data_IF_239733673546
#
_entry.id   IF_239733673546
#
_cell.length_a   1.000
_cell.length_b   1.000
_cell.length_c   1.000
_cell.angle_alpha   90.00
_cell.angle_beta   90.00
_cell.angle_gamma   90.00
#
_symmetry.space_group_name_H-M   'P 1'
#
loop_
_entity.id
_entity.type
_entity.pdbx_description
1 polymer ?
#
# COMPACT_ATOMS: atom_id res chain seq x y z
N UNK A 1 47.29 57.15 -5.89
CA UNK A 1 46.35 56.24 -5.58
C UNK A 1 46.04 55.58 -4.10
N UNK A 2 45.29 56.03 -3.08
CA UNK A 2 45.23 55.19 -1.84
C UNK A 2 44.66 53.90 -1.91
N UNK A 3 46.25 53.07 -1.35
CA UNK A 3 46.34 51.67 -1.12
C UNK A 3 45.37 50.91 -0.14
N UNK A 4 45.13 52.00 0.57
CA UNK A 4 44.65 51.60 1.83
C UNK A 4 43.51 52.57 2.51
N UNK A 5 42.57 52.35 3.44
CA UNK A 5 41.22 52.73 4.03
C UNK A 5 40.83 52.36 5.50
N UNK A 6 41.28 53.28 5.87
CA UNK A 6 41.34 53.50 7.21
C UNK A 6 39.11 53.03 7.72
N UNK A 7 39.23 51.72 8.23
CA UNK A 7 37.47 51.75 8.59
C UNK A 7 37.20 52.00 10.26
N UNK A 8 36.66 53.28 10.21
CA UNK A 8 35.89 54.33 11.40
C UNK A 8 35.39 53.43 12.31
N UNK A 9 35.10 52.29 12.57
CA UNK A 9 34.18 51.27 13.57
C UNK A 9 35.67 50.68 14.47
N UNK A 10 36.25 49.68 13.38
CA UNK A 10 37.39 48.82 14.18
C UNK A 10 38.71 49.42 13.86
N UNK A 11 38.55 50.68 13.47
CA UNK A 11 40.21 51.62 13.67
C UNK A 11 41.30 50.52 12.68
N UNK A 12 40.96 49.99 11.83
CA UNK A 12 41.93 48.99 11.10
C UNK A 12 42.22 49.87 9.98
N UNK A 13 43.23 49.49 9.67
CA UNK A 13 43.96 50.00 7.95
C UNK A 13 43.74 48.81 7.24
N UNK A 14 43.06 48.62 6.50
CA UNK A 14 42.94 47.36 5.43
C UNK A 14 43.04 47.59 3.90
N UNK A 15 43.12 46.97 3.35
CA UNK A 15 44.32 47.13 1.76
C UNK A 15 42.55 47.35 0.91
N UNK A 16 42.72 48.24 0.41
CA UNK A 16 41.77 48.51 -0.66
C UNK A 16 41.34 47.55 -1.64
N UNK A 17 41.16 45.99 -0.93
CA UNK A 17 41.27 45.24 -2.01
C UNK A 17 39.85 44.28 -1.72
N UNK A 18 38.97 43.58 -2.71
CA UNK A 18 37.81 42.61 -2.38
C UNK A 18 37.52 41.58 -1.07
N UNK A 19 38.92 40.98 -1.01
CA UNK A 19 38.97 40.76 0.45
C UNK A 19 38.52 41.32 1.57
N UNK A 20 38.67 42.15 2.16
CA UNK A 20 38.46 43.49 3.18
C UNK A 20 37.31 43.89 2.71
N UNK A 21 36.70 44.32 1.57
CA UNK A 21 35.85 45.53 1.28
C UNK A 21 34.86 44.70 0.61
N UNK A 22 33.52 44.78 0.54
CA UNK A 22 32.70 44.15 -0.19
C UNK A 22 32.71 45.88 -1.66
N UNK A 23 32.79 45.13 -3.35
CA UNK A 23 32.13 45.89 -4.29
C UNK A 23 31.17 47.00 -4.30
N UNK A 24 31.25 48.20 -4.62
CA UNK A 24 30.14 49.03 -4.74
C UNK A 24 30.30 49.54 -5.68
N UNK A 25 29.72 49.91 -7.12
CA UNK A 25 29.94 50.26 -8.48
C UNK A 25 29.83 51.92 -8.44
N UNK A 26 29.08 52.28 -7.29
CA UNK A 26 29.05 54.14 -7.41
C UNK A 26 30.09 54.65 -6.56
N UNK A 27 30.27 53.74 -5.39
CA UNK A 27 31.74 54.53 -4.76
C UNK A 27 32.83 54.97 -5.67
N UNK A 28 33.38 56.08 -5.53
CA UNK A 28 34.45 56.79 -6.24
C UNK A 28 35.61 55.62 -6.14
N UNK A 29 35.78 55.14 -5.40
CA UNK A 29 36.92 53.91 -5.04
C UNK A 29 37.16 52.44 -5.72
N UNK A 30 35.18 52.25 -5.87
CA UNK A 30 34.45 50.97 -5.99
C UNK A 30 34.49 49.66 -4.84
N UNK A 31 34.31 50.50 -3.88
CA UNK A 31 34.17 49.52 -2.83
C UNK A 31 33.14 50.12 -1.27
N UNK A 32 32.56 49.47 -0.31
CA UNK A 32 31.97 49.95 0.52
C UNK A 32 33.20 50.97 1.53
N UNK A 33 32.19 51.55 2.57
CA UNK A 33 32.76 52.26 4.03
C UNK A 33 33.43 51.08 4.43
N UNK A 34 32.47 50.04 4.36
CA UNK A 34 32.94 49.45 5.75
C UNK A 34 33.42 47.63 5.60
N UNK A 35 34.41 47.33 6.40
CA UNK A 35 34.91 46.13 5.87
C UNK A 35 33.83 45.40 6.32
N UNK A 36 34.29 43.57 5.29
CA UNK A 36 33.59 42.48 5.44
C UNK A 36 33.49 42.45 6.94
N UNK A 37 34.64 42.23 7.89
CA UNK A 37 34.29 41.22 9.23
C UNK A 37 33.91 42.71 10.13
N UNK A 38 33.18 44.14 10.01
CA UNK A 38 32.25 44.12 10.80
C UNK A 38 30.82 44.38 10.22
N UNK A 39 31.18 44.25 9.13
CA UNK A 39 29.49 43.81 8.13
C UNK A 39 28.94 42.74 9.04
N UNK A 40 30.01 41.34 8.86
CA UNK A 40 29.52 40.03 9.38
C UNK A 40 29.43 40.10 11.14
N UNK A 41 30.11 40.93 11.99
CA UNK A 41 29.85 40.73 13.23
C UNK A 41 28.73 41.33 13.53
N UNK A 42 28.11 42.49 12.94
CA UNK A 42 27.47 43.44 13.00
C UNK A 42 25.69 42.88 12.37
N UNK A 43 26.02 42.11 11.48
CA UNK A 43 24.94 41.08 11.30
C UNK A 43 24.14 40.29 12.02
N UNK A 44 25.84 39.55 12.30
CA UNK A 44 25.43 38.41 13.62
C UNK A 44 24.83 39.15 14.86
N UNK A 45 24.97 40.23 15.57
CA UNK A 45 24.84 41.01 16.45
C UNK A 45 23.12 41.16 16.36
N UNK A 46 23.01 41.88 14.96
CA UNK A 46 21.54 42.23 14.57
C UNK A 46 20.36 40.94 14.81
N UNK A 47 21.29 39.90 14.37
CA UNK A 47 20.40 38.60 13.88
C UNK A 47 20.30 38.06 15.57
N UNK A 48 21.54 37.66 16.51
CA UNK A 48 21.46 37.48 17.92
C UNK A 48 20.37 38.48 18.36
N UNK A 49 20.12 39.60 18.32
CA UNK A 49 19.24 40.79 18.82
C UNK A 49 17.58 40.32 18.57
N UNK A 50 17.35 40.02 17.16
CA UNK A 50 15.98 39.40 16.92
C UNK A 50 15.74 38.07 17.11
N UNK A 51 16.52 37.27 17.34
CA UNK A 51 16.47 35.99 17.76
C UNK A 51 16.40 35.72 19.59
N UNK A 52 16.65 36.68 20.08
CA UNK A 52 17.20 36.71 21.85
C UNK A 52 15.39 36.73 22.41
N UNK A 53 14.69 37.67 21.18
CA UNK A 53 13.01 37.24 21.57
C UNK A 53 11.78 36.26 21.20
N UNK A 54 11.01 36.14 22.14
CA UNK A 54 10.17 34.99 20.99
C UNK A 54 9.40 35.90 19.53
N UNK A 55 8.94 36.85 20.15
CA UNK A 55 8.04 37.40 19.44
C UNK A 55 9.17 37.30 17.58
N UNK A 56 10.47 37.71 18.04
CA UNK A 56 11.20 37.97 16.78
C UNK A 56 11.71 36.75 16.42
N UNK A 57 11.77 35.24 17.07
CA UNK A 57 12.09 33.79 17.21
C UNK A 57 10.70 33.54 15.76
N UNK A 58 9.61 34.14 16.08
CA UNK A 58 8.80 34.08 15.09
C UNK A 58 8.68 34.43 14.13
N UNK A 59 9.07 35.80 14.28
CA UNK A 59 9.38 36.37 13.06
C UNK A 59 10.39 35.94 11.82
N UNK A 60 11.41 35.11 12.60
CA UNK A 60 12.50 34.57 11.67
C UNK A 60 11.95 33.52 11.09
N UNK A 61 11.05 32.24 11.97
CA UNK A 61 10.73 31.50 11.32
C UNK A 61 9.21 31.88 10.59
N UNK A 62 8.92 32.93 10.28
CA UNK A 62 7.42 33.17 9.62
C UNK A 62 7.97 33.26 8.21
N UNK A 63 9.16 34.55 8.17
CA UNK A 63 10.29 34.87 7.16
C UNK A 63 10.71 33.64 6.73
N UNK A 64 11.37 32.34 6.90
CA UNK A 64 11.70 31.40 6.23
C UNK A 64 10.42 30.84 5.66
N UNK A 65 9.43 30.46 6.51
CA UNK A 65 8.53 30.11 5.85
C UNK A 65 7.78 30.51 4.65
N UNK A 66 7.40 31.60 4.38
CA UNK A 66 7.27 32.96 3.60
C UNK A 66 8.21 32.14 2.29
N UNK A 67 9.76 32.83 2.58
CA UNK A 67 10.65 32.20 1.46
C UNK A 67 10.43 30.64 1.31
N UNK A 68 10.27 29.60 1.87
CA UNK A 68 10.00 28.04 1.61
C UNK A 68 9.31 28.38 0.53
N UNK A 69 7.54 28.67 0.99
CA UNK A 69 6.56 28.54 0.85
C UNK A 69 6.76 29.16 -0.89
N UNK A 70 6.98 30.39 -1.17
CA UNK A 70 7.90 30.85 -2.39
C UNK A 70 8.88 29.88 -3.65
N UNK A 71 9.47 28.92 -2.85
CA UNK A 71 10.71 28.61 -3.19
C UNK A 71 9.69 27.26 -4.16
N UNK A 72 8.75 26.62 -3.23
CA UNK A 72 7.88 25.51 -3.77
C UNK A 72 6.72 26.00 -4.13
N UNK A 73 6.66 27.05 -4.36
CA UNK A 73 5.13 27.87 -5.27
C UNK A 73 5.85 27.30 -7.14
N UNK A 74 6.63 27.90 -6.98
CA UNK A 74 7.76 27.08 -8.91
C UNK A 74 7.87 25.80 -8.92
N UNK A 75 7.87 25.66 -9.95
CA UNK A 75 8.00 23.85 -10.37
C UNK A 75 9.72 23.84 -10.03
N UNK A 76 10.30 24.75 -10.68
CA UNK A 76 11.74 23.89 -10.35
C UNK A 76 11.82 24.22 -8.63
N UNK A 77 11.51 24.80 -8.05
CA UNK A 77 11.63 24.83 -6.71
C UNK A 77 11.19 23.85 -6.16
N UNK A 78 10.02 23.19 -6.87
CA UNK A 78 9.52 21.70 -6.06
C UNK A 78 10.05 20.45 -6.49
N UNK A 79 10.69 20.67 -7.59
CA UNK A 79 12.09 20.04 -8.30
C UNK A 79 13.15 19.49 -7.59
N UNK A 80 13.86 20.65 -7.54
CA UNK A 80 14.82 20.73 -6.18
C UNK A 80 14.98 20.18 -4.86
N UNK A 81 13.10 20.82 -4.12
CA UNK A 81 13.12 20.42 -2.70
C UNK A 81 13.23 18.52 -3.01
N UNK A 82 11.96 18.20 -3.98
CA UNK A 82 11.84 16.49 -4.13
C UNK A 82 13.33 15.43 -4.46
N UNK A 83 14.18 16.18 -5.32
CA UNK A 83 15.54 16.33 -5.91
C UNK A 83 16.37 15.59 -4.23
N UNK A 84 16.12 16.47 -3.63
CA UNK A 84 16.91 16.77 -2.30
C UNK A 84 16.52 15.63 -1.32
N UNK A 85 15.54 15.83 -1.30
CA UNK A 85 14.26 14.20 -0.37
C UNK A 85 14.55 13.38 -0.96
N UNK A 86 15.16 12.98 -2.28
CA UNK A 86 15.43 11.83 -3.06
C UNK A 86 16.86 11.11 -2.60
N UNK A 87 17.80 12.71 -2.93
CA UNK A 87 19.59 12.49 -2.33
C UNK A 87 19.19 11.54 -1.08
N UNK A 88 18.67 12.93 -0.39
CA UNK A 88 18.46 11.98 1.25
C UNK A 88 17.98 10.57 1.51
N UNK A 89 16.86 9.91 1.16
CA UNK A 89 16.42 8.81 1.26
C UNK A 89 17.02 7.45 0.08
N UNK A 90 17.94 7.89 -0.51
CA UNK A 90 19.03 7.29 -1.29
C UNK A 90 20.18 6.73 -0.59
N UNK A 91 20.64 7.77 0.79
CA UNK A 91 21.70 7.07 1.62
C UNK A 91 20.71 5.74 2.58
N UNK A 92 21.62 5.12 3.07
CA UNK A 92 21.46 4.35 4.46
C UNK A 92 21.05 5.21 5.47
N UNK A 93 22.10 5.97 5.59
CA UNK A 93 21.97 7.08 7.24
C UNK A 93 21.17 8.41 6.77
N UNK A 94 20.37 8.81 5.85
CA UNK A 94 19.37 9.23 5.41
C UNK A 94 18.17 8.76 5.73
N UNK A 95 18.27 7.56 5.34
CA UNK A 95 16.91 6.70 5.80
C UNK A 95 17.02 6.25 6.90
N UNK A 96 18.10 5.80 7.96
CA UNK A 96 18.10 5.96 9.38
C UNK A 96 17.39 7.40 10.07
N UNK A 97 18.22 8.23 9.70
CA UNK A 97 17.77 9.56 10.28
C UNK A 97 15.97 9.82 10.13
N UNK A 98 15.45 9.57 9.05
CA UNK A 98 14.57 9.45 8.96
C UNK A 98 13.55 8.68 9.48
N UNK A 99 14.12 7.57 9.72
CA UNK A 99 13.13 6.35 10.24
C UNK A 99 13.28 6.78 12.21
N UNK A 100 14.47 7.38 12.58
CA UNK A 100 14.37 7.82 14.13
C UNK A 100 13.63 9.23 14.24
N UNK A 101 14.20 10.01 13.40
CA UNK A 101 12.88 11.12 13.64
C UNK A 101 11.51 10.89 13.44
N UNK A 102 11.02 10.30 12.31
CA UNK A 102 9.47 8.96 12.60
C UNK A 102 8.82 8.43 13.85
N UNK A 103 10.37 7.84 14.27
CA UNK A 103 9.88 6.75 15.62
C UNK A 103 9.88 7.72 16.72
N UNK A 104 11.32 8.71 17.01
CA UNK A 104 10.66 9.87 18.43
C UNK A 104 9.34 11.29 17.75
N UNK A 105 8.75 10.99 16.67
CA UNK A 105 7.55 11.94 16.41
C UNK A 105 6.58 11.24 17.03
N UNK A 106 6.42 9.46 17.04
CA UNK A 106 5.32 8.76 16.90
C UNK A 106 5.36 8.47 19.04
N UNK A 107 6.53 8.62 19.51
CA UNK A 107 6.73 8.42 20.74
C UNK A 107 6.04 9.80 21.59
N UNK A 108 6.42 10.77 20.65
CA UNK A 108 6.32 12.08 21.37
C UNK A 108 5.17 12.89 21.21
N UNK A 109 4.43 11.92 20.27
CA UNK A 109 2.59 12.56 19.68
C UNK A 109 1.75 11.26 19.66
N UNK A 110 1.48 10.55 20.59
CA UNK A 110 0.76 9.25 20.17
C UNK A 110 -0.41 9.63 19.66
N UNK A 111 -1.46 10.48 20.66
CA UNK A 111 -2.59 10.92 20.16
C UNK A 111 -2.79 11.44 18.96
N UNK A 112 -1.72 12.02 18.38
CA UNK A 112 -1.48 12.42 16.75
C UNK A 112 -1.42 11.39 15.97
N UNK A 113 -0.74 10.59 15.91
CA UNK A 113 -0.20 8.96 15.48
C UNK A 113 -2.07 8.23 15.29
N UNK A 114 -1.87 8.10 16.43
CA UNK A 114 -3.69 7.26 16.47
C UNK A 114 -4.99 8.12 15.71
N UNK A 115 -5.08 9.36 16.05
CA UNK A 115 -5.82 10.40 15.20
C UNK A 115 -5.73 10.05 13.75
N UNK A 116 -3.90 10.00 12.76
CA UNK A 116 -4.01 10.11 11.53
C UNK A 116 -4.30 8.31 11.01
N UNK A 117 -3.98 7.14 12.13
CA UNK A 117 -4.05 6.37 11.83
C UNK A 117 -5.96 5.48 11.32
N UNK A 118 -6.74 6.31 12.55
CA UNK A 118 -8.02 6.56 12.59
C UNK A 118 -8.49 6.75 10.94
N UNK A 119 -8.15 8.56 10.73
CA UNK A 119 -8.27 9.13 9.90
C UNK A 119 -7.70 8.03 8.42
N UNK A 120 -6.83 7.91 8.10
CA UNK A 120 -6.17 6.79 7.52
C UNK A 120 -6.92 5.55 6.68
N UNK A 121 -7.54 4.22 8.17
CA UNK A 121 -8.59 3.74 7.99
C UNK A 121 -9.71 4.22 7.32
N UNK A 122 -10.26 5.32 7.69
CA UNK A 122 -11.34 5.90 7.48
C UNK A 122 -11.52 6.09 5.43
N UNK A 123 -10.59 6.87 5.05
CA UNK A 123 -10.22 7.00 3.98
C UNK A 123 -9.89 5.70 2.92
N UNK A 124 -9.74 5.03 3.64
CA UNK A 124 -8.82 3.62 2.77
C UNK A 124 -10.74 2.71 2.23
N UNK A 125 -11.44 2.56 4.16
CA UNK A 125 -12.81 2.79 3.76
C UNK A 125 -13.90 3.03 3.32
N UNK A 126 -13.73 4.15 2.88
CA UNK A 126 -14.55 5.21 1.84
C UNK A 126 -13.65 5.43 0.31
N UNK A 127 -12.21 4.67 0.20
CA UNK A 127 -12.18 4.06 -1.07
C UNK A 127 -12.22 2.86 -1.43
N UNK A 128 -12.72 2.32 -0.67
CA UNK A 128 -13.11 0.59 -1.45
C UNK A 128 -14.77 0.46 -1.24
N UNK A 129 -15.09 0.49 -1.96
CA UNK A 129 -16.73 0.50 -2.24
C UNK A 129 -16.95 -0.38 -1.48
N UNK A 130 -16.49 -1.83 -0.89
CA UNK A 130 -16.86 -3.18 -0.59
C UNK A 130 -17.28 -2.94 1.00
N UNK A 131 -17.12 -2.02 1.47
CA UNK A 131 -17.34 -1.80 3.20
C UNK A 131 -18.29 -0.85 3.51
N UNK A 132 -19.16 -0.35 2.86
CA UNK A 132 -20.16 0.90 2.85
C UNK A 132 -21.34 0.37 3.08
N UNK A 133 -21.45 -0.84 2.49
CA UNK A 133 -22.76 -2.00 2.96
C UNK A 133 -23.67 -1.17 1.45
N UNK A 134 -23.25 -0.38 0.39
CA UNK A 134 -23.80 0.04 -1.51
C UNK A 134 -22.61 -0.92 -1.50
N UNK A 135 -23.85 -1.69 -2.26
CA UNK A 135 -23.87 -3.06 -3.19
C UNK A 135 -22.09 -2.56 -4.27
N UNK A 136 -21.24 -3.21 -3.52
CA UNK A 136 -20.25 -3.52 -4.43
C UNK A 136 -19.63 -4.40 -5.65
N UNK A 137 -21.26 -5.08 -5.66
CA UNK A 137 -21.11 -5.42 -7.38
C UNK A 137 -20.96 -3.92 -8.39
N UNK A 138 -20.35 -4.00 -8.89
CA UNK A 138 -19.31 -2.68 -8.55
C UNK A 138 -18.92 -1.49 -10.04
N UNK A 139 -18.77 -0.45 -9.76
CA UNK A 139 -19.09 0.19 -11.42
C UNK A 139 -18.15 -0.11 -12.39
N UNK A 140 -16.81 -0.60 -11.67
CA UNK A 140 -16.01 -1.23 -12.52
C UNK A 140 -16.17 -2.49 -13.43
N UNK A 141 -16.31 -3.32 -11.66
CA UNK A 141 -17.11 -4.84 -12.45
C UNK A 141 -18.36 -5.20 -13.39
N UNK A 142 -19.00 -3.89 -13.24
CA UNK A 142 -20.41 -3.97 -14.31
C UNK A 142 -19.69 -3.44 -15.82
N UNK A 143 -18.66 -2.09 -15.61
CA UNK A 143 -18.30 -1.52 -17.25
C UNK A 143 -17.40 -2.19 -17.58
N UNK A 144 -16.57 -3.50 -17.16
CA UNK A 144 -16.27 -4.61 -17.34
C UNK A 144 -16.52 -6.04 -18.04
N UNK A 145 -18.02 -6.28 -17.73
CA UNK A 145 -18.57 -6.88 -18.07
C UNK A 145 -18.79 -7.64 -19.58
N UNK A 146 -19.23 -6.11 -20.33
CA UNK A 146 -18.90 -6.40 -21.87
C UNK A 146 -17.16 -7.03 -22.22
N UNK A 147 -16.38 -6.52 -21.41
CA UNK A 147 -15.16 -6.42 -22.11
C UNK A 147 -14.88 -8.13 -21.28
N UNK A 148 -14.83 -8.39 -20.23
CA UNK A 148 -14.45 -10.12 -19.93
C UNK A 148 -15.70 -10.88 -20.69
N UNK A 149 -16.65 -10.52 -20.69
CA UNK A 149 -17.26 -11.29 -22.13
C UNK A 149 -17.08 -11.94 -23.51
N UNK A 150 -16.15 -10.82 -23.73
CA UNK A 150 -15.73 -10.93 -25.30
C UNK A 150 -14.41 -11.67 -25.34
N UNK A 151 -13.61 -11.66 -24.37
CA UNK A 151 -12.51 -12.53 -24.13
C UNK A 151 -13.02 -13.82 -23.99
N UNK A 152 -14.04 -14.16 -23.42
CA UNK A 152 -14.42 -15.86 -23.10
C UNK A 152 -14.77 -16.20 -24.45
N UNK A 153 -16.07 -15.17 -25.00
CA UNK A 153 -16.30 -15.51 -25.98
C UNK A 153 -15.58 -15.59 -27.42
N UNK A 154 -14.34 -15.00 -27.52
CA UNK A 154 -13.21 -14.73 -28.43
C UNK A 154 -12.40 -16.15 -28.02
N UNK A 155 -11.85 -16.69 -26.92
CA UNK A 155 -11.49 -17.56 -26.33
C UNK A 155 -12.07 -19.21 -27.03
N UNK A 156 -13.47 -19.47 -27.21
CA UNK A 156 -14.76 -19.87 -27.74
C UNK A 156 -14.22 -20.20 -29.22
N UNK A 157 -14.33 -18.95 -29.66
CA UNK A 157 -14.31 -19.31 -31.07
C UNK A 157 -13.17 -19.72 -31.51
N UNK A 158 -12.04 -18.89 -30.89
CA UNK A 158 -10.48 -19.22 -31.01
C UNK A 158 -9.96 -20.57 -30.94
N UNK A 159 -10.70 -21.17 -30.08
CA UNK A 159 -10.48 -23.12 -29.56
C UNK A 159 -8.97 -22.33 -28.94
N UNK A 160 -9.11 -21.43 -27.77
CA UNK A 160 -8.03 -20.54 -26.56
C UNK A 160 -8.70 -21.05 -25.46
N UNK A 161 -7.38 -20.51 -24.19
CA UNK A 161 -8.26 -20.51 -23.03
C UNK A 161 -7.94 -19.05 -22.37
N UNK A 162 -8.66 -18.73 -21.11
CA UNK A 162 -8.71 -17.48 -20.93
C UNK A 162 -7.70 -17.81 -19.72
N UNK A 163 -6.59 -17.18 -19.38
CA UNK A 163 -5.83 -17.26 -18.35
C UNK A 163 -5.70 -15.44 -17.39
N UNK A 164 -5.27 -15.87 -16.39
CA UNK A 164 -4.98 -14.32 -15.44
C UNK A 164 -3.85 -14.28 -15.65
N UNK A 165 -3.14 -13.47 -16.14
CA UNK A 165 -1.61 -12.54 -15.87
C UNK A 165 -0.90 -13.00 -14.80
N UNK A 166 -1.97 -12.16 -13.51
CA UNK A 166 -1.35 -12.29 -12.47
C UNK A 166 -2.40 -13.57 -11.19
N UNK A 167 -2.07 -14.44 -10.73
CA UNK A 167 -2.51 -14.89 -10.11
C UNK A 167 -2.17 -13.52 -9.24
N UNK A 168 -3.65 -13.70 -8.05
CA UNK A 168 -3.85 -13.21 -6.71
C UNK A 168 -3.15 -14.00 -5.96
N UNK A 169 -2.18 -13.14 -5.34
CA UNK A 169 -1.88 -13.54 -3.72
C UNK A 169 -2.91 -13.93 -2.82
N UNK A 170 -2.62 -15.04 -1.71
CA UNK A 170 -4.12 -15.02 -0.93
C UNK A 170 -3.74 -14.04 0.15
N UNK A 171 -2.90 -12.89 0.09
CA UNK A 171 -2.85 -11.93 1.16
C UNK A 171 -3.78 -10.72 0.42
N UNK A 172 -3.76 -10.91 -1.08
CA UNK A 172 -4.79 -10.12 -1.42
C UNK A 172 -5.95 -10.20 -2.20
N UNK A 173 -6.58 -11.23 -1.00
CA UNK A 173 -7.91 -11.55 -1.40
C UNK A 173 -9.32 -10.76 -0.39
N UNK A 174 -10.32 -10.19 -0.81
CA UNK A 174 -11.14 -9.70 0.08
C UNK A 174 -11.71 -10.36 0.94
N UNK A 175 -10.73 -10.99 1.80
CA UNK A 175 -12.01 -11.91 2.89
C UNK A 175 -10.55 -11.64 4.06
N UNK A 176 -10.20 -10.66 4.94
CA UNK A 176 -9.65 -10.42 5.64
C UNK A 176 -9.61 -11.56 7.01
N UNK A 177 -10.74 -12.27 7.05
CA UNK A 177 -10.57 -13.15 7.75
C UNK A 177 -10.36 -14.52 7.97
N UNK A 178 -9.55 -14.69 6.45
CA UNK A 178 -8.33 -15.60 5.95
C UNK A 178 -6.87 -15.37 6.12
N UNK A 179 -7.01 -13.70 6.47
CA UNK A 179 -5.28 -13.40 7.02
C UNK A 179 -4.38 -14.48 7.75
N UNK A 180 -5.45 -14.66 9.10
CA UNK A 180 -4.21 -15.03 10.05
C UNK A 180 -4.16 -16.78 9.78
N UNK A 181 -5.21 -17.31 8.71
CA UNK A 181 -4.61 -18.62 8.37
C UNK A 181 -3.01 -18.90 7.25
N UNK A 182 -2.84 -17.84 7.02
CA UNK A 182 -1.94 -17.87 6.04
C UNK A 182 -0.29 -17.19 6.50
N UNK A 183 -0.70 -15.88 7.78
CA UNK A 183 0.59 -15.70 7.71
C UNK A 183 1.56 -16.43 8.69
N UNK A 184 0.90 -17.56 9.40
CA UNK A 184 1.70 -18.35 10.46
C UNK A 184 1.67 -19.66 9.78
N UNK A 185 2.28 -20.11 8.48
CA UNK A 185 2.70 -21.40 7.83
C UNK A 185 3.51 -22.01 9.04
N UNK A 186 4.59 -21.78 10.01
CA UNK A 186 5.40 -21.92 10.56
C UNK A 186 4.53 -22.88 11.67
N UNK A 187 3.14 -22.63 12.39
CA UNK A 187 2.79 -23.11 13.47
C UNK A 187 1.86 -24.42 13.03
N UNK A 188 1.05 -24.34 12.10
CA UNK A 188 -0.12 -25.50 11.63
C UNK A 188 0.43 -26.29 10.21
N UNK A 189 1.39 -27.50 10.95
CA UNK A 189 1.64 -28.60 9.76
C UNK A 189 0.70 -29.09 9.04
N UNK A 190 -0.61 -28.87 9.64
CA UNK A 190 -2.19 -29.41 8.90
C UNK A 190 -2.36 -28.44 7.96
N UNK A 191 -1.86 -27.21 7.52
CA UNK A 191 -1.72 -26.30 6.39
C UNK A 191 -2.13 -26.91 5.37
N UNK A 192 -1.34 -27.25 4.85
CA UNK A 192 -1.09 -27.79 3.49
C UNK A 192 -2.21 -28.91 3.15
N UNK A 193 -2.52 -29.88 4.25
CA UNK A 193 -3.96 -30.70 3.64
C UNK A 193 -5.30 -29.45 3.84
N UNK A 194 -5.28 -28.88 4.51
CA UNK A 194 -6.65 -28.52 4.62
C UNK A 194 -6.47 -27.09 3.54
N UNK A 195 -5.55 -26.54 3.10
CA UNK A 195 -5.56 -25.70 2.02
C UNK A 195 -6.04 -26.30 0.41
N UNK A 196 -5.09 -27.72 0.52
CA UNK A 196 -5.79 -28.51 -0.15
C UNK A 196 -7.35 -29.39 -0.30
N UNK A 197 -7.70 -29.51 0.93
CA UNK A 197 -9.52 -29.73 0.69
C UNK A 197 -10.37 -28.68 0.93
N UNK A 198 -9.69 -27.41 0.85
CA UNK A 198 -10.53 -26.19 0.69
C UNK A 198 -10.28 -25.86 -0.94
N UNK A 199 -8.98 -26.31 -1.33
CA UNK A 199 -9.31 -25.82 -2.93
C UNK A 199 -10.33 -26.91 -3.41
N UNK A 200 -9.97 -27.86 -3.09
CA UNK A 200 -11.03 -29.37 -3.56
C UNK A 200 -12.35 -29.02 -3.49
N UNK A 201 -12.61 -28.55 -2.21
CA UNK A 201 -14.32 -28.23 -1.91
C UNK A 201 -14.86 -26.93 -2.05
N UNK A 202 -14.11 -25.73 -2.34
CA UNK A 202 -14.29 -25.07 -3.04
C UNK A 202 -13.71 -24.23 -4.75
N UNK A 203 -13.22 -25.01 -4.90
CA UNK A 203 -12.73 -24.91 -6.30
C UNK A 203 -12.20 -22.85 -6.58
N UNK A 204 -11.53 -22.34 -5.75
CA UNK A 204 -10.83 -21.20 -6.03
C UNK A 204 -9.77 -21.20 -6.82
N UNK A 205 -9.38 -21.16 -8.08
CA UNK A 205 -8.62 -20.72 -8.77
C UNK A 205 -9.41 -19.73 -9.77
N UNK A 206 -8.26 -18.48 -8.89
CA UNK A 206 -8.23 -17.48 -10.67
C UNK A 206 -7.89 -16.01 -10.00
N UNK A 207 -7.57 -15.12 -10.42
CA UNK A 207 -7.47 -14.11 -10.03
C UNK A 207 -8.18 -13.36 -10.12
N UNK A 208 -8.13 -11.79 -9.87
CA UNK A 208 -9.12 -10.92 -10.03
C UNK A 208 -9.74 -10.58 -11.59
N UNK A 209 -11.08 -11.28 -11.75
CA UNK A 209 -11.18 -10.94 -13.43
C UNK A 209 -11.73 -9.78 -13.99
N UNK A 210 -10.54 -8.51 -14.30
CA UNK A 210 -10.42 -7.65 -14.79
C UNK A 210 -9.89 -7.85 -16.09
N UNK A 211 -10.45 -7.07 -16.82
CA UNK A 211 -10.01 -7.17 -18.91
C UNK A 211 -8.38 -7.37 -19.07
N UNK A 212 -7.77 -6.40 -18.14
CA UNK A 212 -6.71 -5.91 -17.99
C UNK A 212 -5.46 -6.87 -17.61
N UNK A 213 -6.03 -8.14 -16.59
CA UNK A 213 -5.73 -9.42 -16.15
C UNK A 213 -5.63 -10.49 -16.87
N UNK A 214 -6.78 -10.91 -18.33
CA UNK A 214 -6.92 -11.79 -18.51
C UNK A 214 -6.44 -11.93 -19.96
N UNK A 215 -5.47 -13.18 -20.65
CA UNK A 215 -5.41 -13.44 -21.81
C UNK A 215 -5.36 -14.48 -22.18
N UNK A 216 -5.08 -14.83 -23.74
CA UNK A 216 -5.95 -15.90 -24.82
C UNK A 216 -4.89 -16.30 -24.64
N UNK A 217 -4.52 -18.23 -24.46
CA UNK A 217 -3.44 -18.78 -24.64
C UNK A 217 -3.82 -19.87 -25.42
N UNK A 218 -2.80 -20.71 -26.15
CA UNK A 218 -3.27 -22.01 -27.38
C UNK A 218 -3.23 -22.97 -25.36
N UNK A 219 -4.01 -24.03 -25.73
CA UNK A 219 -4.21 -24.60 -24.82
C UNK A 219 -3.08 -25.59 -24.43
N UNK A 220 -2.01 -25.59 -25.14
CA UNK A 220 -0.61 -26.28 -25.26
C UNK A 220 0.12 -25.22 -24.24
N UNK A 221 -0.02 -24.19 -24.58
CA UNK A 221 0.61 -23.10 -23.38
C UNK A 221 0.24 -22.72 -22.07
N UNK A 222 -1.10 -22.80 -22.33
CA UNK A 222 -2.04 -22.55 -20.59
C UNK A 222 -1.17 -24.62 -20.38
N UNK A 223 -1.56 -25.10 -20.86
CA UNK A 223 -0.91 -26.32 -20.25
C UNK A 223 0.59 -26.28 -19.45
N UNK A 224 1.25 -25.86 -20.95
CA UNK A 224 2.65 -25.86 -20.06
C UNK A 224 3.00 -24.95 -18.76
N UNK A 225 1.91 -23.76 -18.44
CA UNK A 225 1.85 -23.38 -17.42
C UNK A 225 1.41 -23.61 -15.60
N UNK A 226 1.00 -25.49 -16.60
CA UNK A 226 0.83 -25.83 -15.07
C UNK A 226 -1.14 -25.79 -15.04
N UNK A 227 -1.23 -25.02 -15.66
CA UNK A 227 -3.02 -25.21 -15.41
C UNK A 227 -3.56 -26.77 -16.12
N UNK A 228 -4.31 -27.06 -15.72
CA UNK A 228 -5.07 -28.41 -15.52
C UNK A 228 -6.74 -28.08 -16.03
N UNK A 229 -7.21 -27.62 -17.27
CA UNK A 229 -8.07 -27.59 -17.49
C UNK A 229 -9.08 -28.80 -18.11
N UNK A 230 -10.28 -29.56 -17.29
CA UNK A 230 -10.80 -30.59 -16.92
C UNK A 230 -12.19 -30.02 -17.59
N UNK A 231 -12.59 -30.75 -18.38
CA UNK A 231 -13.97 -30.27 -18.27
C UNK A 231 -14.63 -30.75 -17.41
N UNK A 232 -16.08 -29.89 -17.15
CA UNK A 232 -16.67 -30.61 -15.45
C UNK A 232 -17.44 -31.63 -15.11
N UNK A 233 -17.77 -32.39 -16.73
CA UNK A 233 -17.64 -33.51 -17.01
C UNK A 233 -16.99 -34.77 -16.41
N UNK A 234 -15.86 -34.49 -16.53
CA UNK A 234 -14.32 -34.98 -16.06
C UNK A 234 -14.04 -35.53 -14.85
N UNK A 235 -14.31 -34.70 -13.96
CA UNK A 235 -13.67 -34.35 -12.69
C UNK A 235 -14.66 -34.98 -11.36
N UNK A 236 -16.28 -34.63 -11.87
CA UNK A 236 -16.96 -34.76 -10.41
C UNK A 236 -17.89 -35.90 -10.51
N UNK A 237 -17.98 -36.64 -9.38
CA UNK A 237 -19.22 -37.95 -9.64
C UNK A 237 -20.15 -37.48 -9.47
N UNK A 238 -20.63 -35.84 -9.09
CA UNK A 238 -22.27 -35.64 -8.49
C UNK A 238 -21.84 -34.29 -8.75
N UNK A 239 -22.52 -33.43 -9.34
CA UNK A 239 -22.76 -31.80 -8.74
C UNK A 239 -24.12 -31.95 -7.76
N UNK A 240 -24.30 -31.11 -6.93
CA UNK A 240 -25.34 -30.95 -5.93
C UNK A 240 -26.19 -28.95 -5.95
N UNK A 241 -27.23 -28.89 -5.98
CA UNK A 241 -27.75 -27.93 -6.48
C UNK A 241 -28.43 -27.59 -4.69
N UNK A 242 -28.48 -26.31 -4.40
CA UNK A 242 -29.33 -26.01 -3.19
C UNK A 242 -31.21 -26.27 -3.25
N UNK A 243 -31.58 -27.04 -2.57
CA UNK A 243 -33.43 -26.89 -2.80
C UNK A 243 -33.69 -25.67 -2.76
N UNK A 244 -34.66 -25.63 -2.78
CA UNK A 244 -35.41 -24.42 -3.03
C UNK A 244 -35.57 -23.80 -1.65
N UNK A 245 -35.59 -24.44 -0.52
CA UNK A 245 -36.09 -24.44 1.00
C UNK A 245 -34.87 -23.73 1.58
N UNK A 246 -33.60 -23.90 1.03
CA UNK A 246 -31.93 -23.23 1.17
C UNK A 246 -31.50 -24.58 2.17
N UNK A 247 -32.48 -25.49 2.38
CA UNK A 247 -32.24 -26.21 3.88
C UNK A 247 -31.16 -27.79 3.18
N UNK A 248 -31.14 -28.37 1.98
CA UNK A 248 -30.61 -29.54 1.44
C UNK A 248 -29.94 -29.36 -0.01
N UNK A 249 -28.63 -29.92 -0.24
CA UNK A 249 -28.16 -30.37 -1.30
C UNK A 249 -28.49 -31.21 -2.26
N UNK A 250 -28.98 -31.19 -2.60
CA UNK A 250 -29.91 -32.49 -4.04
C UNK A 250 -28.50 -32.48 -5.20
N UNK A 251 -28.14 -34.03 -5.48
CA UNK A 251 -27.32 -34.35 -6.86
C UNK A 251 -28.43 -34.05 -7.89
N UNK A 252 -27.65 -33.28 -8.68
CA UNK A 252 -27.95 -33.25 -9.90
C UNK A 252 -28.09 -34.46 -11.11
N UNK A 253 -29.06 -35.04 -11.50
CA UNK A 253 -28.61 -36.51 -12.53
C UNK A 253 -28.20 -36.00 -13.89
N UNK A 254 -26.85 -36.55 -14.28
CA UNK A 254 -26.25 -36.84 -15.43
C UNK A 254 -27.05 -35.88 -16.61
N UNK A 255 -28.38 -36.62 -17.07
CA UNK A 255 -29.42 -36.16 -18.02
C UNK A 255 -29.96 -34.58 -17.70
N UNK A 256 -29.98 -33.91 -16.47
CA UNK A 256 -30.89 -32.96 -15.83
C UNK A 256 -29.72 -31.69 -16.47
N UNK A 257 -28.41 -32.00 -16.40
CA UNK A 257 -27.30 -30.99 -16.71
C UNK A 257 -27.33 -30.11 -17.83
N UNK A 258 -28.35 -30.86 -18.96
CA UNK A 258 -28.31 -30.57 -20.18
C UNK A 258 -29.42 -29.26 -20.20
N UNK A 259 -30.55 -29.45 -18.97
CA UNK A 259 -31.01 -28.13 -19.04
C UNK A 259 -30.58 -26.83 -18.03
N UNK A 260 -29.55 -26.82 -18.24
CA UNK A 260 -28.21 -26.41 -17.52
C UNK A 260 -27.29 -25.48 -18.29
N UNK A 261 -27.71 -25.81 -19.49
CA UNK A 261 -26.62 -25.42 -20.84
C UNK A 261 -26.09 -23.76 -20.36
N UNK A 262 -26.49 -22.70 -19.65
CA UNK A 262 -26.00 -22.01 -19.06
C UNK A 262 -25.03 -21.37 -18.39
N UNK A 263 -24.67 -22.92 -17.61
CA UNK A 263 -24.16 -22.97 -17.01
C UNK A 263 -22.93 -23.73 -16.70
N UNK A 264 -22.72 -24.53 -18.34
CA UNK A 264 -21.80 -24.97 -18.95
C UNK A 264 -20.58 -24.72 -18.98
N UNK A 265 -20.54 -23.23 -19.51
CA UNK A 265 -18.63 -22.39 -19.67
C UNK A 265 -18.03 -21.94 -18.32
N UNK A 266 -18.58 -22.17 -17.41
CA UNK A 266 -18.61 -21.24 -15.70
C UNK A 266 -17.57 -22.52 -15.35
N UNK A 267 -17.74 -23.41 -15.27
CA UNK A 267 -17.42 -24.63 -14.53
C UNK A 267 -15.98 -25.44 -15.07
N UNK A 268 -14.85 -24.69 -14.86
CA UNK A 268 -13.62 -25.34 -14.92
C UNK A 268 -12.73 -25.41 -13.65
N UNK A 269 -12.80 -27.18 -13.49
CA UNK A 269 -11.79 -26.99 -11.81
C UNK A 269 -10.36 -27.85 -12.44
N UNK A 270 -9.34 -27.14 -11.86
CA UNK A 270 -7.66 -27.63 -12.01
C UNK A 270 -7.62 -28.57 -10.67
N UNK A 271 -7.47 -29.80 -11.23
CA UNK A 271 -7.16 -31.10 -10.21
C UNK A 271 -6.13 -31.52 -10.38
N UNK A 272 -5.09 -31.89 -9.37
CA UNK A 272 -4.13 -32.27 -9.01
C UNK A 272 -3.99 -33.89 -8.46
N UNK A 273 -3.33 -34.61 -9.89
CA UNK A 273 -3.81 -36.39 -8.97
C UNK A 273 -2.58 -36.41 -7.92
N UNK A 274 -3.65 -36.82 -7.05
CA UNK A 274 -2.33 -38.20 -6.06
C UNK A 274 -3.64 -39.06 -5.80
N UNK A 275 -2.75 -40.31 -6.14
CA UNK A 275 -3.76 -41.78 -5.03
C UNK A 275 -3.57 -41.55 -3.57
N UNK A 276 -4.65 -41.72 -3.03
CA UNK A 276 -4.22 -42.27 -1.70
C UNK A 276 -5.12 -42.96 -1.51
N UNK A 277 -4.75 -44.39 -0.80
CA UNK A 277 -5.57 -45.00 -0.45
C UNK A 277 -6.12 -45.06 0.92
N UNK A 278 -7.66 -46.04 1.24
CA UNK A 278 -8.44 -45.81 2.63
C UNK A 278 -7.74 -46.32 3.79
N UNK A 279 -7.19 -45.89 4.69
CA UNK A 279 -6.95 -46.59 6.01
C UNK A 279 -7.81 -45.66 6.88
N UNK A 280 -8.36 -46.94 7.85
CA UNK A 280 -8.92 -46.19 8.64
C UNK A 280 -8.58 -45.60 10.04
N UNK A 281 -9.58 -44.68 10.46
CA UNK A 281 -9.25 -44.03 12.36
C UNK A 281 -10.67 -43.63 12.44
N UNK A 282 -11.42 -44.66 13.16
CA UNK A 282 -12.32 -44.88 14.06
C UNK A 282 -12.08 -44.39 15.24
N UNK A 283 -12.84 -43.55 16.16
CA UNK A 283 -12.76 -43.18 17.47
C UNK A 283 -11.45 -42.34 17.94
N UNK A 284 -11.82 -40.94 18.18
CA UNK A 284 -11.52 -40.01 19.55
C UNK A 284 -12.33 -38.86 19.44
N UNK A 285 -13.25 -38.61 20.19
CA UNK A 285 -13.85 -37.17 20.61
C UNK A 285 -14.88 -38.15 21.94
N UNK A 286 -14.24 -37.89 23.30
CA UNK A 286 -14.66 -38.04 24.75
C UNK A 286 -14.99 -36.89 25.07
N UNK A 287 -15.99 -36.44 25.54
CA UNK A 287 -16.34 -34.86 26.35
C UNK A 287 -15.55 -35.11 27.53
N UNK A 288 -15.36 -33.83 27.81
CA UNK A 288 -15.68 -32.97 29.28
C UNK A 288 -14.62 -32.09 29.03
N UNK A 289 -15.16 -30.09 28.54
CA UNK A 289 -14.74 -29.50 29.55
C UNK A 289 -15.85 -28.64 30.47
N UNK A 290 -15.98 -28.22 31.71
CA UNK A 290 -17.21 -27.15 32.00
C UNK A 290 -17.31 -25.87 31.71
N UNK A 291 -18.27 -25.23 31.25
CA UNK A 291 -18.07 -23.75 30.81
C UNK A 291 -18.09 -23.08 32.75
N UNK A 292 -17.22 -22.26 32.58
CA UNK A 292 -17.64 -21.78 34.26
C UNK A 292 -18.42 -20.09 33.72
N UNK A 293 -19.30 -20.29 34.61
CA UNK A 293 -20.33 -18.59 34.11
C UNK A 293 -19.57 -17.47 35.33
N UNK A 294 -18.85 -16.34 34.35
CA UNK A 294 -18.73 -15.02 35.34
C UNK A 294 -20.12 -14.79 35.68
N UNK A 295 -19.89 -14.59 37.16
CA UNK A 295 -20.94 -13.69 37.53
C UNK A 295 -20.43 -12.12 37.47
N UNK A 296 -21.50 -11.28 37.13
CA UNK A 296 -21.70 -9.94 37.17
C UNK A 296 -21.59 -9.27 38.85
N UNK A 297 -20.96 -7.87 39.10
CA UNK A 297 -20.42 -7.39 40.29
C UNK A 297 -21.87 -7.11 40.69
N UNK A 298 -22.58 -7.19 42.03
CA UNK A 298 -23.25 -6.56 42.71
C UNK A 298 -23.37 -5.25 43.27
N UNK A 299 -23.72 -4.25 43.36
CA UNK A 299 -24.08 -3.38 44.00
C UNK A 299 -23.09 -2.83 45.19
N UNK A 300 -22.62 -0.93 44.48
CA UNK A 300 -22.03 -0.74 45.93
C UNK A 300 -23.13 0.56 46.37
N UNK A 301 -23.40 0.14 47.55
CA UNK A 301 -23.99 0.99 48.30
C UNK A 301 -23.22 2.15 49.16
#
# INVERSE_FOLDING_TARGET
MKTTKIYQKCEQNFPLTSEFFYKRSRAKDGFTTYCKLCVSKATLESYRKRVSTEEGRAKARETTRKSQRKMRSTEEGRAKANEASRKMRSTEEGRAKRNEANCNWRKKYPEKNTANTVAYRAMKLESNPTYTGKPSATAWSNLEKPKIKNFYQEAQESNREVDHIIPLRPDELPFPWLLPMYQNRRDFPDFEPLHRKFQARYGLCCGLHVSANLQLLAQSENGSKGNQFRTYRETHEAIYILSDDGENWLPIKSEELDSYSWIQPQLYVATTTARIEPKRLINRFDSKMPFQSIQAPQNLK
#
